data_IF_744033353171
#
_entry.id   IF_744033353171
#
_cell.length_a   1.000
_cell.length_b   1.000
_cell.length_c   1.000
_cell.angle_alpha   90.00
_cell.angle_beta   90.00
_cell.angle_gamma   90.00
#
_symmetry.space_group_name_H-M   'P 1'
#
loop_
_entity.id
_entity.type
_entity.pdbx_description
1 polymer ?
#
# COMPACT_ATOMS: atom_id res chain seq x y z
N UNK A 1 27.45 40.28 27.00
CA UNK A 1 26.56 39.99 26.89
C UNK A 1 26.49 38.68 25.81
N UNK A 2 26.67 37.21 26.65
CA UNK A 2 27.04 35.93 26.08
C UNK A 2 26.29 35.89 24.83
N UNK A 3 26.30 35.46 23.84
CA UNK A 3 25.34 34.88 22.71
C UNK A 3 25.12 33.67 23.10
N UNK A 4 23.61 33.50 22.99
CA UNK A 4 23.24 32.13 23.41
C UNK A 4 23.10 31.52 21.82
N UNK A 5 24.51 30.71 21.46
CA UNK A 5 24.62 29.49 20.73
C UNK A 5 23.14 28.84 20.39
N UNK A 6 21.80 28.93 20.17
CA UNK A 6 20.75 28.58 19.73
C UNK A 6 21.41 27.03 18.78
N UNK A 7 21.59 26.48 19.48
CA UNK A 7 22.10 25.14 18.41
C UNK A 7 20.77 24.64 17.77
N UNK A 8 20.89 25.49 16.83
CA UNK A 8 19.55 24.55 15.52
C UNK A 8 20.05 23.02 15.63
N UNK A 9 19.36 22.53 16.63
CA UNK A 9 19.25 20.80 16.63
C UNK A 9 18.71 20.42 15.26
N UNK A 10 19.18 20.31 13.76
CA UNK A 10 18.55 19.93 12.77
C UNK A 10 18.01 18.69 12.88
N UNK A 11 16.51 18.48 13.20
CA UNK A 11 16.06 17.88 12.95
C UNK A 11 16.88 16.69 12.73
N UNK A 12 17.25 15.54 13.37
CA UNK A 12 17.48 14.12 12.79
C UNK A 12 16.15 13.58 12.07
N UNK A 13 16.09 13.60 10.93
CA UNK A 13 14.97 14.60 10.36
C UNK A 13 13.66 13.18 10.36
N UNK A 14 12.58 13.26 9.62
CA UNK A 14 11.79 12.77 9.11
C UNK A 14 11.97 11.69 8.11
N UNK A 15 13.00 11.39 7.66
CA UNK A 15 13.56 11.08 5.96
C UNK A 15 13.51 9.88 6.42
N UNK A 16 13.71 8.90 7.61
CA UNK A 16 14.60 7.25 7.69
C UNK A 16 12.66 6.82 7.65
N UNK A 17 12.16 7.28 8.74
CA UNK A 17 10.66 6.60 8.61
C UNK A 17 9.65 6.78 7.64
N UNK A 18 9.86 8.32 7.20
CA UNK A 18 8.99 7.94 5.86
C UNK A 18 9.23 7.28 4.51
N UNK A 19 10.51 6.41 4.57
CA UNK A 19 11.25 5.35 3.35
C UNK A 19 10.51 4.17 3.75
N UNK A 20 10.29 4.00 4.77
CA UNK A 20 9.90 2.44 5.56
C UNK A 20 8.47 2.88 5.25
N UNK A 21 7.70 3.39 5.45
CA UNK A 21 6.34 3.71 5.46
C UNK A 21 5.93 3.33 3.80
N UNK A 22 6.63 3.76 3.05
CA UNK A 22 6.24 3.89 1.42
C UNK A 22 6.53 2.31 1.11
N UNK A 23 7.56 1.51 1.44
CA UNK A 23 7.95 0.40 1.08
C UNK A 23 7.21 -0.55 1.59
N UNK A 24 6.28 -0.53 2.84
CA UNK A 24 5.41 -1.22 3.38
C UNK A 24 3.94 -1.16 3.23
N UNK A 25 3.46 0.13 2.24
CA UNK A 25 2.20 0.32 1.62
C UNK A 25 2.42 -0.59 0.42
N UNK A 26 3.67 -0.45 -0.22
CA UNK A 26 3.75 -1.15 -1.54
C UNK A 26 3.43 -2.42 -1.38
N UNK A 27 3.91 -3.34 -0.49
CA UNK A 27 4.43 -4.43 -0.07
C UNK A 27 2.66 -4.72 0.37
N UNK A 28 2.01 -4.15 0.76
CA UNK A 28 0.24 -4.31 1.46
C UNK A 28 -0.51 -3.94 0.03
N UNK A 29 -0.32 -3.33 -0.70
CA UNK A 29 -0.86 -3.37 -1.89
C UNK A 29 -0.74 -4.34 -2.98
N UNK A 30 0.26 -4.64 -3.05
CA UNK A 30 0.77 -6.04 -3.44
C UNK A 30 -0.33 -7.30 -3.38
N UNK A 31 -0.32 -7.35 -1.72
CA UNK A 31 -0.53 -8.29 -1.49
C UNK A 31 -2.31 -8.21 -0.97
N UNK A 32 -2.94 -7.14 -1.65
CA UNK A 32 -3.65 -6.96 -1.00
C UNK A 32 -4.88 -7.22 -2.67
N UNK A 33 -3.97 -6.92 -4.17
CA UNK A 33 -4.31 -7.64 -4.77
C UNK A 33 -4.22 -8.64 -5.03
N UNK A 34 -3.31 -9.49 -4.77
CA UNK A 34 -2.83 -10.87 -4.45
C UNK A 34 -4.18 -12.00 -4.29
N UNK A 35 -4.94 -11.62 -3.15
CA UNK A 35 -5.84 -11.66 -2.07
C UNK A 35 -7.21 -11.44 -2.45
N UNK A 36 -7.59 -10.36 -3.23
CA UNK A 36 -8.24 -10.01 -3.74
C UNK A 36 -8.46 -10.75 -5.08
N UNK A 37 -7.85 -11.12 -6.52
CA UNK A 37 -7.52 -11.86 -6.74
C UNK A 37 -7.63 -13.60 -6.47
N UNK A 38 -7.38 -14.02 -5.56
CA UNK A 38 -7.72 -15.41 -5.30
C UNK A 38 -8.74 -15.21 -4.68
N UNK A 39 -9.55 -14.37 -3.82
CA UNK A 39 -10.82 -14.81 -3.82
C UNK A 39 -11.93 -14.73 -4.50
N UNK A 40 -11.46 -13.75 -5.74
CA UNK A 40 -12.19 -14.11 -6.80
C UNK A 40 -12.41 -14.99 -7.53
N UNK A 41 -11.03 -15.37 -7.70
CA UNK A 41 -11.08 -16.80 -8.50
C UNK A 41 -11.90 -18.36 -7.18
N UNK A 42 -12.05 -18.13 -6.26
CA UNK A 42 -12.83 -18.84 -5.92
C UNK A 42 -14.49 -19.44 -6.22
N UNK A 43 -15.01 -17.78 -6.16
CA UNK A 43 -15.81 -17.60 -6.62
C UNK A 43 -16.45 -18.26 -7.99
N UNK A 44 -17.85 -18.78 -8.26
CA UNK A 44 -18.16 -19.25 -9.23
C UNK A 44 -18.55 -18.57 -10.40
N UNK A 45 -18.56 -18.90 -11.72
CA UNK A 45 -18.74 -17.99 -12.80
C UNK A 45 -20.53 -17.16 -12.60
N UNK A 46 -21.28 -17.59 -11.89
CA UNK A 46 -22.90 -16.81 -11.79
C UNK A 46 -22.54 -15.92 -10.85
N UNK A 47 -21.59 -16.34 -9.56
CA UNK A 47 -21.40 -15.26 -8.58
C UNK A 47 -20.57 -14.03 -9.01
N UNK A 48 -19.67 -14.02 -9.93
CA UNK A 48 -19.20 -13.11 -10.51
C UNK A 48 -19.85 -12.77 -11.26
N UNK A 49 -20.92 -13.02 -12.40
CA UNK A 49 -22.00 -12.49 -12.79
C UNK A 49 -23.05 -11.35 -12.15
N UNK A 50 -23.00 -11.85 -10.66
CA UNK A 50 -24.36 -11.27 -9.96
C UNK A 50 -23.33 -9.86 -10.00
N UNK A 51 -22.21 -9.87 -9.26
CA UNK A 51 -21.40 -8.59 -9.05
C UNK A 51 -20.74 -8.21 -10.71
N UNK A 52 -21.30 -8.53 -11.59
CA UNK A 52 -20.94 -7.98 -12.87
C UNK A 52 -19.61 -7.51 -12.97
N UNK A 53 -18.53 -8.91 -12.70
CA UNK A 53 -17.22 -9.26 -13.31
C UNK A 53 -17.10 -10.49 -14.18
N UNK A 54 -16.02 -10.27 -14.81
CA UNK A 54 -15.70 -11.51 -15.92
C UNK A 54 -14.31 -12.15 -15.50
N UNK A 55 -14.41 -13.36 -15.87
CA UNK A 55 -13.08 -13.97 -15.45
C UNK A 55 -11.45 -13.09 -16.18
N UNK A 56 -12.08 -12.29 -17.03
CA UNK A 56 -11.06 -11.57 -17.71
C UNK A 56 -10.62 -10.68 -16.85
N UNK A 57 -11.26 -9.73 -16.30
CA UNK A 57 -11.39 -8.68 -15.40
C UNK A 57 -10.45 -9.03 -14.00
N UNK A 58 -10.86 -9.90 -13.27
CA UNK A 58 -9.90 -10.64 -12.51
C UNK A 58 -8.39 -11.14 -13.09
N UNK A 59 -8.20 -11.19 -14.31
CA UNK A 59 -6.96 -11.24 -14.60
C UNK A 59 -5.93 -10.22 -14.98
N UNK A 60 -6.80 -8.94 -14.96
CA UNK A 60 -5.86 -7.15 -14.94
C UNK A 60 -5.67 -6.67 -13.62
N UNK A 61 -6.46 -7.23 -12.58
CA UNK A 61 -6.25 -7.08 -11.61
C UNK A 61 -4.47 -7.60 -10.54
#
# INVERSE_FOLDING_TARGET
>A
MAAIETTTRAPIGPLSIARFSVLFQAIRDWNDSRVTRKALYKLTDRELDDIGLSRADIARL
#
